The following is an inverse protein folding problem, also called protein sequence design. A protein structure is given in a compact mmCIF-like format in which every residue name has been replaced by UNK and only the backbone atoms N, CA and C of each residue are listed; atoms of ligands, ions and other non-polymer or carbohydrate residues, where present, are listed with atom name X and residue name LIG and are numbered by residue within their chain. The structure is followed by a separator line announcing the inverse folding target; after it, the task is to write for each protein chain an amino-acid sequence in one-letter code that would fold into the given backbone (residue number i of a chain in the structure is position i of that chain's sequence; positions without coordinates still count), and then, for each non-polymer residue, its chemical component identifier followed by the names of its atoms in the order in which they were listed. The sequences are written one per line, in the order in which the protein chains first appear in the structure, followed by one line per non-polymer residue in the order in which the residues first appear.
data_IF_067490092771
#
_entry.id   IF_067490092771
#
_cell.length_a   1.000
_cell.length_b   1.000
_cell.length_c   1.000
_cell.angle_alpha   90.00
_cell.angle_beta   90.00
_cell.angle_gamma   90.00
#
_symmetry.space_group_name_H-M   'P 1'
#
loop_
_entity.id
_entity.type
_entity.pdbx_description
1 polymer ?
#
# COMPACT_ATOMS: atom_id res chain seq x y z
N UNK A 1 33.86 5.96 -17.10
CA UNK A 1 34.10 5.97 -15.75
C UNK A 1 32.59 6.33 -14.86
N UNK A 2 31.78 5.57 -14.81
CA UNK A 2 30.62 5.90 -13.88
C UNK A 2 31.18 5.60 -12.71
N UNK A 3 30.84 6.81 -11.39
CA UNK A 3 30.77 6.41 -10.16
C UNK A 3 30.30 5.19 -9.61
N UNK A 4 30.37 4.77 -9.17
CA UNK A 4 29.60 3.49 -8.73
C UNK A 4 29.19 3.35 -7.12
N UNK A 5 28.76 2.46 -7.04
CA UNK A 5 27.08 2.58 -5.91
C UNK A 5 28.45 2.81 -4.69
N UNK A 6 29.45 2.20 -4.20
CA UNK A 6 30.08 2.69 -3.50
C UNK A 6 30.39 4.54 -3.25
N UNK A 7 30.44 4.84 -4.08
CA UNK A 7 31.15 6.17 -4.21
C UNK A 7 29.68 7.31 -4.13
N UNK A 8 28.38 6.68 -4.80
CA UNK A 8 26.87 7.42 -3.83
C UNK A 8 26.73 6.99 -3.03
N UNK A 9 27.00 6.35 -2.29
CA UNK A 9 26.53 5.85 -0.66
C UNK A 9 27.20 7.13 0.19
N UNK A 10 28.50 7.24 -0.01
CA UNK A 10 29.16 8.04 0.18
C UNK A 10 29.01 9.74 0.14
N UNK A 11 28.42 10.18 -1.12
CA UNK A 11 27.85 11.38 -1.25
C UNK A 11 26.67 11.32 -0.90
N UNK A 12 25.70 10.59 -0.96
CA UNK A 12 24.63 10.70 0.46
C UNK A 12 24.73 10.89 1.99
N UNK A 13 25.71 10.15 2.68
CA UNK A 13 26.00 10.14 3.60
C UNK A 13 26.84 11.56 3.92
N UNK A 14 27.12 12.57 3.36
CA UNK A 14 28.27 13.80 2.90
C UNK A 14 26.73 14.85 3.28
N UNK A 15 25.86 14.57 1.89
CA UNK A 15 24.86 15.44 1.95
C UNK A 15 23.60 14.83 2.78
N UNK A 16 23.44 14.40 3.93
CA UNK A 16 22.82 14.02 4.82
C UNK A 16 23.40 14.79 6.16
N UNK A 17 24.68 14.75 5.91
CA UNK A 17 25.23 15.66 7.28
C UNK A 17 25.18 16.62 7.31
N UNK A 18 25.68 17.53 5.81
CA UNK A 18 25.14 18.98 5.43
C UNK A 18 23.71 19.55 5.86
N UNK A 19 22.96 18.68 5.36
CA UNK A 19 21.52 19.11 4.85
C UNK A 19 20.95 18.46 6.88
N UNK A 20 21.70 17.38 7.64
CA UNK A 20 20.67 17.03 8.34
C UNK A 20 19.71 15.93 8.37
N UNK A 21 19.04 15.43 8.92
CA UNK A 21 18.15 14.56 8.56
C UNK A 21 16.55 14.93 8.53
N UNK A 22 16.12 16.47 9.24
CA UNK A 22 15.44 17.00 9.71
C UNK A 22 15.04 17.35 8.24
N UNK A 23 15.67 18.49 7.53
CA UNK A 23 15.79 19.09 6.23
C UNK A 23 15.16 18.33 5.61
N UNK A 24 15.97 17.02 4.89
CA UNK A 24 15.94 15.90 4.20
C UNK A 24 14.31 15.60 4.63
N UNK A 25 13.99 14.81 5.61
CA UNK A 25 13.08 14.20 5.69
C UNK A 25 11.62 14.97 5.30
N UNK A 26 11.65 16.16 5.51
CA UNK A 26 10.44 17.12 5.64
C UNK A 26 10.77 17.29 3.82
N UNK A 27 11.67 17.52 3.20
CA UNK A 27 11.53 17.60 1.80
C UNK A 27 10.77 16.24 1.09
N UNK A 28 11.60 15.00 1.56
CA UNK A 28 11.33 13.89 0.98
C UNK A 28 9.91 13.53 1.17
N UNK A 29 9.05 13.96 2.18
CA UNK A 29 8.01 13.75 2.02
C UNK A 29 6.66 14.56 1.40
N UNK A 30 7.24 15.75 0.96
CA UNK A 30 6.54 16.63 0.03
C UNK A 30 7.07 15.98 -1.44
N UNK A 31 7.99 15.73 -1.72
CA UNK A 31 8.21 15.19 -2.77
C UNK A 31 7.31 14.02 -2.93
N UNK A 32 7.59 12.94 -2.33
CA UNK A 32 7.12 11.91 -1.79
C UNK A 32 5.27 11.82 -2.27
N UNK A 33 5.10 13.06 -1.95
CA UNK A 33 3.48 12.85 -2.11
C UNK A 33 3.11 13.41 -3.83
N UNK A 34 4.40 14.44 -4.47
CA UNK A 34 3.98 14.57 -5.67
C UNK A 34 4.45 13.57 -7.07
N UNK A 35 5.22 12.83 -6.60
CA UNK A 35 5.71 11.69 -7.37
C UNK A 35 4.53 10.35 -7.00
N UNK A 36 3.85 10.14 -5.95
CA UNK A 36 3.16 9.25 -5.57
C UNK A 36 1.60 9.71 -6.13
N UNK A 37 1.18 11.25 -6.33
CA UNK A 37 -0.05 11.40 -7.07
C UNK A 37 0.16 11.22 -9.11
N UNK A 38 1.89 11.79 -9.34
CA UNK A 38 1.86 11.54 -10.33
C UNK A 38 2.14 9.81 -11.07
N UNK A 39 2.65 9.43 -10.61
CA UNK A 39 2.32 7.58 -10.41
C UNK A 39 1.02 7.15 -10.35
N UNK A 40 0.37 7.73 -9.56
CA UNK A 40 -1.04 7.36 -9.34
C UNK A 40 -1.37 8.02 -10.86
N UNK A 41 -1.81 8.79 -11.02
CA UNK A 41 -2.50 9.06 -12.34
C UNK A 41 -1.88 8.68 -13.38
N UNK A 42 -0.64 8.44 -13.60
CA UNK A 42 -0.16 7.49 -14.94
C UNK A 42 -0.86 6.40 -14.43
N UNK A 43 -1.02 5.93 -13.49
CA UNK A 43 -1.41 4.31 -13.53
C UNK A 43 -3.09 4.04 -13.87
N UNK A 44 -3.75 4.74 -13.65
CA UNK A 44 -5.12 5.29 -13.70
C UNK A 44 -5.30 5.60 -15.35
N UNK A 45 -4.40 6.45 -15.73
CA UNK A 45 -5.04 6.64 -17.20
C UNK A 45 -4.50 4.95 -18.15
N UNK A 46 -3.57 4.22 -17.73
CA UNK A 46 -3.04 3.18 -18.09
C UNK A 46 -4.40 1.92 -17.47
N UNK A 47 -5.05 1.90 -16.71
CA UNK A 47 -6.41 1.74 -16.21
C UNK A 47 -7.10 1.67 -17.12
N UNK A 48 -7.64 3.29 -17.16
CA UNK A 48 -8.75 3.68 -17.82
C UNK A 48 -8.82 2.75 -19.96
N UNK A 49 -7.20 2.81 -19.99
CA UNK A 49 -7.02 2.49 -21.50
C UNK A 49 -7.65 0.83 -21.33
N UNK A 50 -7.62 0.16 -20.20
CA UNK A 50 -7.76 -1.30 -20.12
C UNK A 50 -9.39 -1.87 -19.86
N UNK A 51 -9.65 -0.76 -18.88
CA UNK A 51 -11.17 -1.14 -18.77
C UNK A 51 -11.95 -0.68 -19.57
N UNK A 52 -11.48 -0.61 -20.75
CA UNK A 52 -12.55 -0.08 -22.11
C UNK A 52 -12.74 -1.15 -22.64
N UNK A 53 -12.42 -2.58 -22.48
CA UNK A 53 -12.98 -4.00 -22.71
C UNK A 53 -13.67 -5.06 -21.92
N UNK A 54 -14.38 -4.21 -20.90
CA UNK A 54 -15.64 -5.15 -20.03
C UNK A 54 -16.52 -4.87 -19.96
N UNK A 55 -17.62 -5.48 -20.88
CA UNK A 55 -19.37 -5.03 -20.63
C UNK A 55 -19.61 -4.87 -19.59
N UNK A 56 -19.74 -3.96 -18.52
CA UNK A 56 -20.19 -4.17 -17.13
C UNK A 56 -22.13 -4.26 -17.80
N UNK A 57 -22.00 -5.65 -17.42
CA UNK A 57 -23.62 -6.31 -17.53
C UNK A 57 -23.55 -7.55 -16.12
N UNK A 58 -23.52 -6.55 -14.75
CA UNK A 58 -24.77 -7.25 -13.82
C UNK A 58 -25.50 -6.07 -13.00
N UNK A 59 -27.03 -5.59 -13.42
CA UNK A 59 -27.49 -5.29 -12.47
C UNK A 59 -27.79 -6.12 -10.73
N UNK A 60 -27.15 -5.46 -10.06
CA UNK A 60 -26.72 -6.11 -9.49
C UNK A 60 -28.53 -5.56 -8.00
N UNK A 61 -29.36 -6.54 -8.49
CA UNK A 61 -30.54 -6.14 -6.90
C UNK A 61 -30.38 -5.84 -5.83
N UNK A 62 -30.62 -5.06 -4.76
CA UNK A 62 -30.34 -5.29 -3.26
C UNK A 62 -30.45 -6.16 -3.24
N UNK A 63 -29.28 -6.88 -2.72
CA UNK A 63 -29.03 -7.84 -1.55
C UNK A 63 -28.81 -7.48 -0.17
N UNK A 64 -30.05 -7.17 0.46
CA UNK A 64 -29.68 -7.18 1.92
C UNK A 64 -29.29 -8.67 2.71
N UNK A 65 -28.11 -8.21 3.14
CA UNK A 65 -27.13 -9.32 3.69
C UNK A 65 -27.23 -8.92 5.04
N UNK A 66 -28.04 -9.01 6.18
CA UNK A 66 -28.47 -8.77 7.71
C UNK A 66 -26.85 -10.21 8.00
N UNK A 67 -25.53 -9.21 8.35
CA UNK A 67 -24.67 -10.17 9.16
C UNK A 67 -25.25 -10.80 10.39
N UNK A 68 -24.96 -12.58 10.54
CA UNK A 68 -25.58 -13.09 11.58
C UNK A 68 -24.00 -12.21 12.56
N UNK A 69 -24.10 -11.64 13.75
CA UNK A 69 -23.26 -11.56 14.64
C UNK A 69 -24.17 -12.40 16.22
N UNK A 70 -23.46 -13.72 15.91
CA UNK A 70 -23.19 -14.22 17.38
C UNK A 70 -22.99 -15.87 16.79
N UNK A 71 -21.45 -15.77 17.51
CA UNK A 71 -21.49 -16.85 18.10
C UNK A 71 -19.77 -16.96 18.26
N UNK A 72 -19.09 -15.95 19.49
CA UNK A 72 -18.68 -15.92 20.54
C UNK A 72 -19.11 -16.06 21.65
N UNK A 73 -19.53 -17.12 21.96
CA UNK A 73 -19.53 -17.58 23.54
C UNK A 73 -20.13 -19.15 23.49
N UNK A 74 -19.35 -19.85 24.58
CA UNK A 74 -19.38 -21.01 25.12
C UNK A 74 -18.77 -22.36 24.09
N UNK A 75 -18.04 -22.69 24.01
CA UNK A 75 -17.09 -24.21 23.98
C UNK A 75 -16.83 -24.30 25.31
N UNK A 76 -17.50 -24.96 26.70
CA UNK A 76 -16.82 -25.94 27.70
C UNK A 76 -17.62 -27.34 27.19
N UNK A 77 -16.72 -28.30 27.93
CA UNK A 77 -16.89 -29.71 27.94
C UNK A 77 -16.68 -29.96 26.34
N UNK A 78 -15.55 -31.08 25.46
CA UNK A 78 -15.03 -31.93 26.78
C UNK A 78 -13.54 -32.86 25.93
N UNK A 79 -12.72 -32.49 26.34
CA UNK A 79 -11.66 -33.05 25.49
C UNK A 79 -11.14 -34.42 26.81
N UNK A 80 -11.45 -35.88 25.90
CA UNK A 80 -11.68 -37.29 26.04
C UNK A 80 -9.95 -37.62 26.08
N UNK A 81 -9.35 -37.74 27.31
CA UNK A 81 -8.09 -38.81 27.32
C UNK A 81 -7.93 -38.96 28.80
N UNK A 82 -8.21 -39.91 29.57
CA UNK A 82 -7.00 -40.80 29.03
C UNK A 82 -8.16 -42.21 30.15
N UNK A 83 -8.45 -43.55 29.37
CA UNK A 83 -8.35 -44.59 29.81
C UNK A 83 -6.42 -45.29 30.37
#
# INVERSE_FOLDING_TARGET
MQPGIWQILIIAIVVLVLFGRGRISEMMGDFGKGISSFKKGMSEEQRASQESSTPDARIEGPAHDAKPAGETVEQPASDKTAS
#
